data_IF_514282036625
#
_entry.id   IF_514282036625
#
_cell.length_a   1.000
_cell.length_b   1.000
_cell.length_c   1.000
_cell.angle_alpha   90.00
_cell.angle_beta   90.00
_cell.angle_gamma   90.00
#
_symmetry.space_group_name_H-M   'P 1'
#
loop_
_entity.id
_entity.type
_entity.pdbx_description
1 polymer ?
#
# COMPACT_ATOMS: atom_id res chain seq x y z
N UNK A 1 22.72 -34.29 18.95
CA UNK A 1 21.58 -33.92 19.10
C UNK A 1 21.21 -33.64 17.72
N UNK A 2 20.51 -34.38 17.63
CA UNK A 2 19.59 -34.11 15.92
C UNK A 2 18.34 -33.53 16.09
N UNK A 3 18.44 -32.70 15.24
CA UNK A 3 17.29 -31.50 14.76
C UNK A 3 16.46 -32.18 13.73
N UNK A 4 15.51 -32.75 14.03
CA UNK A 4 15.02 -33.28 12.60
C UNK A 4 13.79 -31.98 12.31
N UNK A 5 13.88 -31.71 10.76
CA UNK A 5 13.03 -31.02 10.35
C UNK A 5 11.44 -30.92 10.41
N UNK A 6 10.75 -29.66 10.92
CA UNK A 6 9.62 -29.75 10.95
C UNK A 6 8.61 -29.85 10.24
N UNK A 7 7.64 -30.59 10.71
CA UNK A 7 6.32 -31.44 9.77
C UNK A 7 6.21 -29.83 9.46
N UNK A 8 5.25 -29.96 8.26
CA UNK A 8 4.56 -29.20 7.68
C UNK A 8 3.13 -29.32 8.16
N UNK A 9 2.68 -28.27 8.55
CA UNK A 9 0.96 -28.20 9.26
C UNK A 9 0.25 -28.56 7.91
N UNK A 10 -0.12 -30.06 7.61
CA UNK A 10 -0.87 -30.13 6.53
C UNK A 10 -1.86 -29.21 6.33
N UNK A 11 -2.57 -28.24 6.22
CA UNK A 11 -3.91 -27.60 5.95
C UNK A 11 -4.66 -28.16 5.16
N UNK A 12 -5.61 -28.57 5.82
CA UNK A 12 -7.22 -29.65 4.95
C UNK A 12 -7.22 -28.82 3.80
N UNK A 13 -7.43 -29.60 2.78
CA UNK A 13 -7.59 -29.17 1.40
C UNK A 13 -8.92 -28.61 1.01
N UNK A 14 -8.42 -27.46 0.00
CA UNK A 14 -8.66 -26.32 -0.40
C UNK A 14 -10.36 -26.20 -0.06
N UNK A 15 -11.49 -25.01 1.11
CA UNK A 15 -12.47 -25.57 0.97
C UNK A 15 -13.32 -24.65 -0.24
N UNK A 16 -13.94 -25.57 -1.23
CA UNK A 16 -14.98 -24.96 -2.23
C UNK A 16 -15.68 -23.94 -1.69
N UNK A 17 -15.65 -23.00 -2.68
CA UNK A 17 -16.45 -21.69 -2.01
C UNK A 17 -17.39 -22.07 -3.05
N UNK A 18 -18.42 -21.50 -1.77
CA UNK A 18 -19.95 -21.84 -2.04
C UNK A 18 -20.96 -20.84 -3.18
N UNK A 19 -20.36 -20.44 -3.75
CA UNK A 19 -20.18 -18.82 -5.05
C UNK A 19 -19.69 -19.25 -5.92
N UNK A 20 -19.10 -20.23 -6.55
CA UNK A 20 -18.19 -20.11 -7.63
C UNK A 20 -17.43 -19.46 -8.51
N UNK A 21 -17.12 -18.62 -7.10
CA UNK A 21 -16.73 -17.75 -7.89
C UNK A 21 -14.96 -17.75 -8.31
N UNK A 22 -14.66 -17.21 -9.11
CA UNK A 22 -13.20 -18.11 -9.74
C UNK A 22 -11.98 -16.91 -8.98
N UNK A 23 -11.11 -17.95 -8.72
CA UNK A 23 -10.02 -17.24 -7.90
C UNK A 23 -10.38 -15.55 -8.88
N UNK A 24 -10.07 -14.53 -8.15
CA UNK A 24 -9.79 -13.03 -9.17
C UNK A 24 -8.11 -12.96 -9.07
N UNK A 25 -7.67 -13.59 -7.94
CA UNK A 25 -6.19 -13.36 -7.94
C UNK A 25 -5.49 -14.12 -8.94
N UNK A 26 -6.07 -15.43 -9.53
CA UNK A 26 -6.16 -16.27 -10.92
C UNK A 26 -5.27 -15.67 -12.25
N UNK A 27 -5.96 -14.69 -12.64
CA UNK A 27 -6.00 -13.49 -13.89
C UNK A 27 -5.01 -12.32 -13.68
N UNK A 28 -4.52 -12.29 -12.72
CA UNK A 28 -3.25 -11.31 -12.37
C UNK A 28 -1.84 -11.21 -13.10
N UNK A 29 -1.60 -10.65 -14.03
CA UNK A 29 0.31 -10.66 -13.81
C UNK A 29 0.87 -9.96 -13.08
N UNK A 30 2.00 -10.32 -12.45
CA UNK A 30 3.07 -10.25 -11.72
C UNK A 30 3.61 -9.36 -12.40
N UNK A 31 3.82 -7.96 -12.09
CA UNK A 31 4.04 -6.68 -12.80
C UNK A 31 5.22 -6.14 -11.65
N UNK A 32 6.17 -5.18 -12.21
CA UNK A 32 7.14 -4.68 -11.44
C UNK A 32 6.62 -3.15 -10.48
N UNK A 33 6.84 -3.68 -9.19
CA UNK A 33 6.43 -2.79 -8.45
C UNK A 33 7.22 -1.83 -8.90
N UNK A 34 8.67 -1.74 -8.69
CA UNK A 34 9.18 -0.51 -9.63
C UNK A 34 8.73 0.30 -10.55
N UNK A 35 8.57 -0.20 -11.55
CA UNK A 35 7.54 0.28 -12.67
C UNK A 35 5.94 1.00 -12.51
N UNK A 36 5.22 0.17 -11.61
CA UNK A 36 3.66 0.49 -11.65
C UNK A 36 4.27 1.62 -10.56
N UNK A 37 5.24 1.84 -9.69
CA UNK A 37 5.77 2.98 -8.82
C UNK A 37 6.13 4.18 -9.82
N UNK A 38 7.23 3.82 -10.62
CA UNK A 38 7.24 4.89 -11.49
C UNK A 38 5.74 5.65 -12.04
N UNK A 39 5.30 4.91 -12.84
CA UNK A 39 3.83 5.52 -13.48
C UNK A 39 2.53 5.82 -12.31
N UNK A 40 2.91 5.91 -11.49
CA UNK A 40 2.47 6.64 -9.99
C UNK A 40 3.01 7.80 -9.84
N UNK A 41 3.70 7.99 -9.99
CA UNK A 41 5.32 9.25 -9.86
C UNK A 41 5.12 10.02 -11.07
N UNK A 42 5.56 9.34 -12.23
CA UNK A 42 5.21 10.38 -13.39
C UNK A 42 3.61 11.29 -13.45
N UNK A 43 2.66 10.87 -12.72
CA UNK A 43 1.03 11.43 -12.89
C UNK A 43 1.31 12.50 -11.44
N UNK A 44 1.80 12.56 -11.33
CA UNK A 44 1.89 12.99 -9.60
C UNK A 44 2.45 14.70 -10.16
N UNK A 45 2.45 15.68 -9.40
CA UNK A 45 2.83 17.29 -9.59
C UNK A 45 2.90 17.32 -7.93
N UNK A 46 2.93 18.47 -7.40
CA UNK A 46 3.40 19.08 -6.19
C UNK A 46 2.03 19.25 -5.22
N UNK A 47 0.72 18.93 -5.87
CA UNK A 47 -1.11 18.90 -5.49
C UNK A 47 -0.99 17.48 -4.69
N UNK A 48 -0.22 16.49 -5.30
CA UNK A 48 -0.28 15.40 -4.50
C UNK A 48 0.68 14.80 -3.45
N UNK A 49 -0.05 14.26 -2.67
CA UNK A 49 0.52 13.20 -1.58
C UNK A 49 1.02 12.24 -1.29
N UNK A 50 1.99 11.48 -0.67
CA UNK A 50 2.25 10.16 -1.11
C UNK A 50 2.69 9.45 0.51
N UNK A 51 1.98 8.59 1.19
CA UNK A 51 2.71 7.79 2.09
C UNK A 51 2.72 6.83 1.78
N UNK A 52 4.19 6.54 1.99
CA UNK A 52 4.07 4.67 1.91
C UNK A 52 4.67 4.38 3.11
N UNK A 53 4.34 3.03 3.25
CA UNK A 53 5.22 1.86 4.39
C UNK A 53 6.45 2.16 4.13
N UNK A 54 6.61 0.85 4.89
CA UNK A 54 8.24 0.75 5.42
C UNK A 54 8.55 -0.12 4.19
N UNK A 55 10.44 -0.23 4.03
CA UNK A 55 10.60 -0.92 3.22
C UNK A 55 11.04 -1.11 1.81
N UNK A 56 10.65 -2.08 1.01
CA UNK A 56 11.04 -1.85 -0.61
C UNK A 56 9.88 -1.27 -1.00
N UNK A 57 8.48 -0.37 -0.49
CA UNK A 57 7.99 0.21 -1.11
C UNK A 57 7.98 1.72 -0.68
N UNK A 58 8.98 2.03 0.04
CA UNK A 58 9.41 3.63 0.53
C UNK A 58 10.58 3.51 -0.58
N UNK A 59 11.50 2.40 -0.69
CA UNK A 59 12.55 2.44 -1.71
C UNK A 59 12.66 2.80 -3.16
N UNK A 60 11.20 1.74 -3.68
CA UNK A 60 11.28 2.06 -4.43
C UNK A 60 10.41 3.59 -4.93
N UNK A 61 9.72 4.25 -4.63
CA UNK A 61 8.98 5.45 -4.09
C UNK A 61 10.17 6.43 -4.08
N UNK A 62 11.17 6.23 -3.32
CA UNK A 62 12.24 7.51 -3.38
C UNK A 62 13.23 7.22 -4.89
N UNK A 63 13.19 5.98 -5.74
CA UNK A 63 13.99 5.50 -6.74
C UNK A 63 12.82 6.08 -7.97
N UNK A 64 12.00 6.49 -7.83
CA UNK A 64 11.02 6.80 -8.77
C UNK A 64 10.59 8.29 -8.72
N UNK A 65 11.27 9.20 -7.79
CA UNK A 65 11.58 10.61 -7.80
C UNK A 65 10.93 10.98 -6.22
N UNK A 66 12.63 11.61 -5.63
CA UNK A 66 12.14 12.27 -4.31
C UNK A 66 11.19 13.24 -4.63
N UNK A 67 10.31 13.53 -3.60
CA UNK A 67 9.24 14.62 -3.32
C UNK A 67 9.26 14.98 -2.27
N UNK A 68 9.10 16.34 -1.79
CA UNK A 68 9.17 16.67 -0.36
C UNK A 68 7.55 16.06 -0.11
N UNK A 69 6.43 15.97 -0.48
CA UNK A 69 5.27 15.76 -0.52
C UNK A 69 5.20 14.58 0.00
N UNK A 70 6.42 13.46 -0.55
CA UNK A 70 6.16 11.64 -0.38
C UNK A 70 7.04 11.56 1.32
N UNK A 71 6.39 11.29 2.04
CA UNK A 71 6.41 10.27 3.52
C UNK A 71 7.12 9.05 3.17
N UNK A 72 8.17 8.39 3.29
CA UNK A 72 8.84 7.72 3.73
C UNK A 72 8.85 6.74 5.08
N UNK A 73 8.28 5.80 5.47
CA UNK A 73 8.34 5.51 6.92
C UNK A 73 9.26 4.90 6.88
N UNK A 74 10.37 4.44 8.17
CA UNK A 74 11.43 4.14 8.65
C UNK A 74 11.17 2.98 9.19
N UNK A 75 10.19 2.73 10.26
CA UNK A 75 9.50 1.81 11.05
C UNK A 75 8.06 1.89 10.63
N UNK A 76 7.46 0.97 12.22
CA UNK A 76 5.91 0.32 12.08
C UNK A 76 5.48 0.27 11.08
N UNK A 77 5.15 -0.90 10.85
CA UNK A 77 4.60 -1.56 9.51
C UNK A 77 3.04 -1.35 9.76
N UNK A 78 2.00 -1.57 8.96
CA UNK A 78 0.58 -1.59 9.13
C UNK A 78 0.20 0.32 8.66
N UNK A 79 0.99 1.12 8.88
CA UNK A 79 0.98 2.56 9.59
C UNK A 79 0.77 3.46 8.83
N UNK A 80 0.77 3.19 7.50
CA UNK A 80 1.24 4.30 6.41
C UNK A 80 -0.78 4.52 6.02
N UNK A 81 -1.50 3.60 6.00
CA UNK A 81 -3.01 3.88 5.65
C UNK A 81 -3.54 4.50 6.73
N UNK A 82 -3.56 4.78 8.18
CA UNK A 82 -3.76 5.52 9.45
C UNK A 82 -3.25 6.62 9.23
N UNK A 83 -1.43 7.38 8.96
CA UNK A 83 -1.19 8.29 8.68
C UNK A 83 -1.57 9.43 7.36
N UNK A 84 -1.70 8.35 6.24
CA UNK A 84 -2.51 8.44 5.44
C UNK A 84 -3.87 9.20 5.31
N UNK A 85 -5.03 8.34 5.68
CA UNK A 85 -6.11 8.93 6.20
C UNK A 85 -6.11 10.19 7.54
N UNK A 86 -5.08 10.41 8.39
CA UNK A 86 -4.96 11.62 9.07
C UNK A 86 -4.47 12.71 8.02
N UNK A 87 -3.84 12.54 6.77
CA UNK A 87 -3.48 13.74 6.31
C UNK A 87 -4.13 13.78 5.54
N UNK A 88 -5.08 13.02 4.65
CA UNK A 88 -6.17 13.32 4.07
C UNK A 88 -7.41 14.15 4.79
N UNK A 89 -7.80 13.90 5.86
CA UNK A 89 -8.15 14.82 6.46
C UNK A 89 -8.18 16.68 6.69
N UNK A 90 -6.53 16.19 6.92
CA UNK A 90 -6.03 17.71 7.31
C UNK A 90 -6.15 18.38 5.92
N UNK A 91 -5.38 17.54 4.92
CA UNK A 91 -5.39 18.45 3.57
C UNK A 91 -6.46 18.01 3.01
N UNK A 92 -7.74 18.07 2.97
CA UNK A 92 -9.01 17.98 2.05
C UNK A 92 -9.50 17.90 0.42
N UNK A 93 -8.42 19.63 0.03
CA UNK A 93 -8.19 19.82 -0.78
C UNK A 93 -7.05 18.80 -1.72
N UNK A 94 -6.31 18.13 -1.42
CA UNK A 94 -4.95 17.86 -2.03
C UNK A 94 -5.42 15.64 -2.36
N UNK A 95 -5.30 15.33 -3.03
CA UNK A 95 -5.13 13.91 -3.42
C UNK A 95 -3.96 13.46 -2.15
N UNK A 96 -4.34 12.62 -2.02
CA UNK A 96 -3.66 11.50 -0.79
C UNK A 96 -3.16 10.09 -1.45
N UNK A 97 -2.55 9.27 -1.56
CA UNK A 97 -1.68 8.13 -2.01
C UNK A 97 -1.05 7.36 -0.84
N UNK A 98 -1.93 6.46 0.09
CA UNK A 98 -0.84 5.33 0.93
C UNK A 98 -0.83 4.07 0.02
N UNK A 99 0.57 3.86 0.30
CA UNK A 99 1.14 2.73 -0.51
C UNK A 99 2.09 2.05 0.76
N UNK A 100 1.17 0.37 0.46
CA UNK A 100 1.50 -0.54 1.93
C UNK A 100 2.00 -1.84 1.03
N UNK A 101 2.59 -2.88 1.77
CA UNK A 101 2.72 -3.58 1.27
C UNK A 101 1.71 -4.89 2.25
N UNK A 102 1.73 -5.88 0.80
CA UNK A 102 0.40 -6.54 1.66
C UNK A 102 0.65 -7.60 2.86
N UNK A 103 1.49 -7.69 3.25
CA UNK A 103 2.38 -8.07 4.37
C UNK A 103 1.94 -7.11 6.00
N UNK A 104 2.20 -5.86 5.27
CA UNK A 104 2.33 -4.97 6.12
C UNK A 104 0.59 -4.44 6.31
N UNK A 105 -0.13 -4.47 5.42
CA UNK A 105 -1.92 -4.50 5.32
C UNK A 105 -2.61 -5.54 6.35
N UNK A 106 -1.90 -6.25 6.16
CA UNK A 106 -2.06 -8.08 7.00
C UNK A 106 -2.27 -7.50 8.20
N UNK A 107 -0.97 -6.55 8.97
CA UNK A 107 -1.20 -6.62 10.23
C UNK A 107 -1.69 -5.42 10.81
N UNK A 108 -2.79 -4.80 9.91
CA UNK A 108 -3.83 -3.72 10.93
C UNK A 108 -4.69 -3.45 9.43
N UNK A 109 -5.82 -4.75 9.26
CA UNK A 109 -6.98 -4.68 8.60
C UNK A 109 -7.94 -3.66 8.88
N UNK A 110 -7.65 -3.57 10.28
CA UNK A 110 -9.06 -2.55 10.60
C UNK A 110 -9.06 -1.23 10.27
N UNK A 111 -7.43 -0.79 10.14
CA UNK A 111 -7.56 0.64 8.74
C UNK A 111 -8.13 1.01 8.57
N UNK A 112 -8.78 -0.01 7.24
CA UNK A 112 -9.46 -0.18 5.93
C UNK A 112 -11.07 0.18 6.60
N UNK A 113 -11.30 -0.60 7.62
CA UNK A 113 -12.95 0.01 8.05
C UNK A 113 -13.11 1.03 8.55
N UNK A 114 -11.76 2.02 9.28
CA UNK A 114 -11.78 2.85 10.15
C UNK A 114 -11.93 4.23 8.45
N UNK A 115 -10.88 4.05 7.42
CA UNK A 115 -11.31 4.70 6.24
C UNK A 115 -12.25 4.48 5.60
N UNK A 116 -13.07 3.37 5.90
CA UNK A 116 -14.72 3.19 5.13
C UNK A 116 -15.59 4.31 5.94
N UNK A 117 -15.19 3.80 7.39
CA UNK A 117 -16.54 4.70 8.15
C UNK A 117 -16.49 6.42 8.21
N UNK A 118 -14.95 6.77 8.18
CA UNK A 118 -14.22 8.20 7.70
C UNK A 118 -14.98 8.60 6.02
N UNK A 119 -14.68 8.07 5.37
CA UNK A 119 -14.65 7.84 3.68
C UNK A 119 -14.34 9.46 3.30
N UNK A 120 -13.09 9.71 3.71
CA UNK A 120 -12.04 10.86 2.81
C UNK A 120 -12.33 10.64 1.71
N UNK A 121 -12.80 11.92 0.66
CA UNK A 121 -13.10 11.56 -0.57
C UNK A 121 -11.87 11.75 -1.41
N UNK A 122 -10.70 11.73 -1.10
CA UNK A 122 -9.25 12.10 -1.45
C UNK A 122 -8.54 11.43 -1.21
N UNK A 123 -8.66 9.96 -0.37
CA UNK A 123 -7.64 9.23 -0.19
C UNK A 123 -8.14 7.33 -1.35
N UNK A 124 -6.61 7.43 -1.56
CA UNK A 124 -6.44 5.95 -2.37
C UNK A 124 -5.23 5.13 -1.67
N UNK A 125 -5.69 3.87 -1.54
CA UNK A 125 -5.14 2.89 -0.93
C UNK A 125 -4.08 2.30 -1.70
N UNK A 126 -2.97 2.17 -2.09
CA UNK A 126 -2.07 0.82 -2.71
C UNK A 126 -1.99 -0.52 -1.90
N UNK A 127 -2.04 -1.39 -2.37
CA UNK A 127 -1.78 -2.30 -1.85
C UNK A 127 -0.34 -3.31 -2.41
N UNK A 128 0.54 -3.04 -2.50
CA UNK A 128 1.10 -4.34 -3.19
C UNK A 128 1.71 -5.75 -2.85
N UNK A 129 1.08 -6.57 -3.64
CA UNK A 129 1.12 -7.81 -2.83
C UNK A 129 1.87 -8.20 -4.01
N UNK A 130 2.99 -8.89 -3.13
CA UNK A 130 4.00 -10.22 -3.36
C UNK A 130 3.82 -11.12 -2.56
N UNK A 131 3.55 -11.35 -1.85
CA UNK A 131 2.79 -13.01 -1.54
C UNK A 131 3.94 -13.21 -0.06
N UNK A 132 4.90 -12.00 0.32
CA UNK A 132 6.06 -12.36 1.15
C UNK A 132 5.94 -11.48 2.50
N UNK A 133 6.63 -11.83 3.55
CA UNK A 133 7.68 -10.43 4.10
C UNK A 133 9.24 -10.63 3.83
N UNK A 134 9.15 -10.14 3.23
CA UNK A 134 10.60 -10.08 1.96
C UNK A 134 12.12 -9.34 2.43
N UNK A 135 11.48 -8.54 3.92
CA UNK A 135 12.25 -8.04 4.37
C UNK A 135 13.06 -8.40 5.34
N UNK A 136 12.13 -9.36 6.03
CA UNK A 136 12.41 -10.26 7.41
C UNK A 136 12.49 -11.79 7.39
N UNK A 137 12.97 -12.23 5.82
CA UNK A 137 13.07 -13.35 6.01
C UNK A 137 12.07 -13.88 4.86
N UNK A 138 11.48 -13.34 4.08
CA UNK A 138 10.59 -14.38 3.09
C UNK A 138 9.57 -14.87 3.42
N UNK A 139 9.30 -15.14 4.60
CA UNK A 139 8.09 -15.50 5.25
C UNK A 139 6.94 -15.42 4.12
N UNK A 140 5.97 -16.33 3.63
CA UNK A 140 4.95 -16.54 3.39
C UNK A 140 3.69 -15.65 3.84
N UNK A 141 3.07 -14.82 3.39
CA UNK A 141 2.34 -13.85 3.30
C UNK A 141 0.72 -14.63 2.90
N UNK A 142 0.02 -14.43 4.19
CA UNK A 142 -1.74 -14.98 3.94
C UNK A 142 -2.25 -14.66 2.38
N UNK A 143 -2.05 -13.17 1.71
CA UNK A 143 -2.17 -12.91 0.62
C UNK A 143 -1.62 -14.08 -0.02
N UNK A 144 -0.50 -14.77 -0.15
CA UNK A 144 -0.07 -15.95 -1.53
C UNK A 144 -0.77 -17.24 -1.25
N UNK A 145 -1.83 -17.44 -0.09
CA UNK A 145 -2.91 -18.49 -0.46
C UNK A 145 -4.16 -18.34 -0.38
N UNK A 146 -4.99 -17.36 0.83
CA UNK A 146 -6.16 -17.57 0.61
C UNK A 146 -6.67 -16.33 0.90
N UNK A 147 -6.19 -15.01 1.65
CA UNK A 147 -6.52 -13.71 1.53
C UNK A 147 -6.33 -12.85 0.45
N UNK A 148 -7.65 -12.64 -0.21
CA UNK A 148 -7.86 -11.51 -1.09
C UNK A 148 -8.00 -9.51 -0.10
N UNK A 149 -6.99 -9.10 -0.38
CA UNK A 149 -7.04 -7.82 -0.31
C UNK A 149 -7.93 -7.05 -0.52
N UNK A 150 -8.75 -6.91 -2.04
CA UNK A 150 -9.86 -5.88 -2.24
C UNK A 150 -11.54 -6.55 -1.94
N UNK A 151 -10.87 -7.95 -1.50
CA UNK A 151 -12.21 -8.69 -0.92
C UNK A 151 -12.40 -7.81 0.53
N UNK A 152 -11.67 -7.99 1.22
CA UNK A 152 -11.21 -7.48 2.62
C UNK A 152 -11.65 -5.91 2.82
N UNK A 153 -10.98 -5.49 1.75
CA UNK A 153 -11.50 -3.58 1.41
C UNK A 153 -12.20 -3.63 1.20
N UNK A 154 -13.48 -4.56 0.71
CA UNK A 154 -15.03 -4.36 0.29
C UNK A 154 -15.76 -4.95 0.89
N UNK A 155 -15.49 -5.47 2.26
CA UNK A 155 -16.18 -6.27 3.06
C UNK A 155 -15.54 -5.16 4.58
N UNK A 156 -14.90 -4.24 4.20
CA UNK A 156 -14.82 -3.37 5.52
C UNK A 156 -15.82 -2.14 5.18
N UNK A 157 -16.22 -2.16 3.56
CA UNK A 157 -16.91 -0.96 3.43
C UNK A 157 -16.30 0.06 2.24
N UNK A 158 -14.94 0.10 1.61
CA UNK A 158 -14.54 0.60 0.92
C UNK A 158 -15.17 -0.32 -1.06
N UNK A 159 -16.06 0.58 -1.19
CA UNK A 159 -16.93 -0.09 -2.28
C UNK A 159 -16.08 -0.16 -3.87
N UNK A 160 -15.11 0.65 -3.77
CA UNK A 160 -14.35 1.60 -4.64
C UNK A 160 -12.96 0.48 -4.72
N UNK A 161 -13.30 -0.92 -4.74
CA UNK A 161 -11.80 -1.86 -4.27
C UNK A 161 -11.61 -1.94 -6.03
N UNK A 162 -10.44 -2.25 -5.94
CA UNK A 162 -9.91 -3.59 -7.55
C UNK A 162 -8.64 -4.07 -7.58
N UNK A 163 -8.20 -5.05 -8.27
CA UNK A 163 -7.40 -5.56 -8.63
C UNK A 163 -6.81 -4.81 -9.74
N UNK A 164 -5.74 -4.45 -9.75
CA UNK A 164 -4.98 -3.70 -11.31
C UNK A 164 -4.58 -5.23 -11.55
N UNK A 165 -5.07 -6.15 -12.92
CA UNK A 165 -4.69 -7.15 -13.41
C UNK A 165 -3.35 -6.98 -14.53
N UNK A 166 -3.15 -5.50 -14.71
CA UNK A 166 -1.57 -5.42 -15.63
C UNK A 166 -1.87 -3.69 -15.24
N UNK A 167 -0.39 -3.36 -16.15
CA UNK A 167 0.09 -2.00 -16.14
C UNK A 167 -0.99 -1.47 -16.64
N UNK A 168 -1.56 -1.34 -17.70
CA UNK A 168 -2.83 -0.69 -18.37
C UNK A 168 -4.01 -0.11 -17.11
N UNK A 169 -4.59 -0.92 -16.82
CA UNK A 169 -5.62 -0.76 -15.75
C UNK A 169 -4.74 -0.78 -14.48
N UNK A 170 -3.65 -0.48 -13.98
CA UNK A 170 -3.29 0.24 -12.79
C UNK A 170 -3.32 1.76 -13.04
N UNK A 171 -2.98 2.08 -14.38
CA UNK A 171 -3.06 3.63 -14.60
C UNK A 171 -4.35 4.13 -14.60
N UNK A 172 -5.16 3.25 -15.36
CA UNK A 172 -6.28 3.78 -15.13
C UNK A 172 -6.81 3.92 -13.66
N UNK A 173 -7.15 3.28 -12.89
CA UNK A 173 -7.12 3.46 -11.33
C UNK A 173 -6.53 4.42 -11.12
N UNK A 174 -5.36 4.78 -11.56
CA UNK A 174 -4.38 5.75 -10.31
C UNK A 174 -5.57 7.29 -11.27
N UNK A 175 -5.45 7.54 -12.43
CA UNK A 175 -6.47 8.15 -13.10
C UNK A 175 -7.80 8.52 -11.98
N UNK A 176 -8.37 7.48 -12.47
CA UNK A 176 -9.22 7.24 -11.24
C UNK A 176 -9.13 7.83 -9.88
N UNK A 177 -8.39 7.29 -9.00
CA UNK A 177 -7.75 8.14 -7.90
C UNK A 177 -7.24 9.77 -8.20
N UNK A 178 -6.73 10.30 -8.76
CA UNK A 178 -6.64 11.86 -9.20
C UNK A 178 -7.66 12.26 -9.30
N UNK A 179 -8.75 11.67 -10.34
CA UNK A 179 -10.26 12.79 -10.76
C UNK A 179 -10.98 12.55 -10.03
N UNK A 180 -11.28 11.33 -9.46
CA UNK A 180 -12.66 11.10 -8.61
C UNK A 180 -12.46 11.15 -7.35
N UNK A 181 -13.40 10.62 -6.96
CA UNK A 181 -13.72 10.84 -4.86
C UNK A 181 -13.28 9.68 -4.75
N UNK A 182 -12.93 9.59 -3.33
CA UNK A 182 -12.72 8.28 -2.51
C UNK A 182 -13.79 7.73 -2.00
N UNK A 183 -12.91 6.99 -0.76
CA UNK A 183 -12.28 6.63 -0.86
C UNK A 183 -12.12 5.23 -1.34
N UNK A 184 -10.51 5.37 -2.36
CA UNK A 184 -10.49 3.79 -2.93
C UNK A 184 -9.25 2.90 -2.61
N UNK A 185 -9.41 1.94 -2.85
CA UNK A 185 -8.58 0.84 -2.80
C UNK A 185 -8.13 0.43 -4.29
N UNK A 186 -6.70 -0.34 -4.09
CA UNK A 186 -6.17 -0.79 -5.39
C UNK A 186 -5.17 -1.65 -4.89
N UNK A 187 -5.50 -2.69 -5.38
CA UNK A 187 -4.08 -4.24 -4.97
C UNK A 187 -3.52 -4.32 -6.80
N UNK A 188 -1.90 -4.98 -6.63
CA UNK A 188 -1.29 -5.46 -7.52
C UNK A 188 -0.64 -6.05 -7.33
N UNK A 189 -0.64 -7.67 -7.98
CA UNK A 189 0.34 -8.14 -8.18
C UNK A 189 1.67 -8.11 -7.97
N UNK A 190 3.05 -7.88 -7.47
CA UNK A 190 4.19 -7.20 -7.40
C UNK A 190 5.16 -8.14 -7.50
N UNK A 191 5.99 -8.21 -8.47
CA UNK A 191 7.60 -8.94 -7.92
C UNK A 191 8.33 -8.68 -6.78
N UNK A 192 9.02 -9.45 -6.57
CA UNK A 192 9.73 -10.09 -4.94
C UNK A 192 11.25 -8.84 -5.49
N UNK A 193 11.70 -8.04 -6.43
CA UNK A 193 12.37 -7.42 -6.71
C UNK A 193 13.40 -6.56 -5.30
N UNK A 194 14.60 -6.51 -4.85
CA UNK A 194 14.70 -5.34 -4.02
C UNK A 194 14.31 -3.87 -4.11
N UNK A 195 14.04 -2.97 -3.40
CA UNK A 195 14.01 -1.68 -3.47
C UNK A 195 15.47 -1.20 -3.96
N UNK A 196 14.83 -0.02 -5.05
CA UNK A 196 15.77 0.49 -6.28
C UNK A 196 16.88 1.38 -5.47
N UNK A 197 16.46 1.88 -4.71
CA UNK A 197 17.22 3.49 -3.82
C UNK A 197 16.33 3.57 -2.33
N UNK A 198 17.47 3.96 -0.93
CA UNK A 198 16.78 3.87 -0.06
C UNK A 198 17.02 5.19 0.24
N UNK A 199 15.85 5.89 0.85
CA UNK A 199 15.76 7.15 1.19
C UNK A 199 16.39 7.82 2.77
N UNK A 200 16.91 8.77 3.30
CA UNK A 200 17.24 9.24 4.23
C UNK A 200 16.29 8.19 5.34
N UNK A 201 17.05 7.73 6.46
CA UNK A 201 17.16 7.53 7.60
C UNK A 201 16.73 7.94 8.72
N UNK A 202 16.84 9.52 8.62
CA UNK A 202 16.96 10.43 10.15
C UNK A 202 15.36 10.83 10.36
N UNK A 203 14.72 10.37 11.30
CA UNK A 203 13.11 10.52 11.31
C UNK A 203 12.71 12.24 11.36
N UNK A 204 13.86 12.61 11.78
CA UNK A 204 13.64 14.65 12.38
C UNK A 204 13.71 15.20 10.90
N UNK A 205 14.89 14.51 9.83
CA UNK A 205 14.81 15.04 8.48
C UNK A 205 13.41 14.77 7.68
N UNK A 206 13.13 13.51 7.84
CA UNK A 206 11.73 12.85 7.07
C UNK A 206 10.57 13.72 7.14
N UNK A 207 10.77 13.60 8.73
CA UNK A 207 9.28 14.30 9.15
C UNK A 207 9.17 16.16 8.95
N UNK A 208 10.70 16.19 8.91
CA UNK A 208 10.36 18.54 8.33
C UNK A 208 10.26 18.22 7.12
N UNK A 209 10.80 17.56 6.47
CA UNK A 209 10.97 17.84 5.11
C UNK A 209 9.45 17.74 4.56
N UNK A 210 8.77 16.33 5.06
CA UNK A 210 7.57 16.55 4.60
C UNK A 210 6.52 17.10 5.05
N UNK A 211 6.43 17.67 6.17
CA UNK A 211 5.64 19.03 6.88
C UNK A 211 5.67 19.96 6.13
N UNK A 212 7.19 20.33 5.45
CA UNK A 212 6.99 21.70 5.00
C UNK A 212 6.93 21.13 3.70
N UNK A 213 6.66 20.26 2.55
CA UNK A 213 6.10 19.94 1.46
C UNK A 213 4.46 19.91 1.20
N UNK A 214 4.11 18.93 2.24
CA UNK A 214 2.58 19.24 2.55
C UNK A 214 1.85 20.97 3.01
N UNK A 215 2.78 21.85 3.41
CA UNK A 215 2.41 22.54 3.45
C UNK A 215 2.38 22.90 5.27
N UNK A 216 2.15 21.97 6.29
CA UNK A 216 2.06 21.81 7.55
C UNK A 216 2.77 22.99 8.59
N UNK A 217 1.88 23.54 8.81
CA UNK A 217 2.86 24.82 10.32
C UNK A 217 3.66 23.54 11.17
N UNK A 218 4.69 23.60 11.85
CA UNK A 218 5.04 23.45 12.72
C UNK A 218 4.73 23.93 13.98
N UNK A 219 4.06 22.97 14.91
CA UNK A 219 3.20 23.41 15.83
C UNK A 219 4.38 25.02 16.69
N UNK A 220 3.49 25.41 17.30
CA UNK A 220 4.27 26.90 17.57
C UNK A 220 5.36 26.03 19.41
N UNK A 221 6.76 27.10 19.45
CA UNK A 221 7.35 26.73 20.21
C UNK A 221 6.57 27.01 21.10
N UNK A 222 6.65 26.50 22.78
CA UNK A 222 5.81 26.39 23.87
C UNK A 222 6.97 27.69 24.55
#
# INVERSE_FOLDING_TARGET
>A
MDASPGKSLGLRGEPERPDGSTDLRAGGKVMSRLDLTRRLVGRLTRGEIVVSGIGNASFDLFAAGPRPENFYMLGSMSLAVPIALGVALAQPSRRVFAIEGDGSMLMNLGALATVAMVAPSNLTVIAWDNGTYQITGGQTAATAEATDLVAVARGAGIVQSAWARDEAEFERLMTEGLGGRGPRFVAARVNQESGAARPDRDPVLVKDRFMRGIGAKPPARA
#
